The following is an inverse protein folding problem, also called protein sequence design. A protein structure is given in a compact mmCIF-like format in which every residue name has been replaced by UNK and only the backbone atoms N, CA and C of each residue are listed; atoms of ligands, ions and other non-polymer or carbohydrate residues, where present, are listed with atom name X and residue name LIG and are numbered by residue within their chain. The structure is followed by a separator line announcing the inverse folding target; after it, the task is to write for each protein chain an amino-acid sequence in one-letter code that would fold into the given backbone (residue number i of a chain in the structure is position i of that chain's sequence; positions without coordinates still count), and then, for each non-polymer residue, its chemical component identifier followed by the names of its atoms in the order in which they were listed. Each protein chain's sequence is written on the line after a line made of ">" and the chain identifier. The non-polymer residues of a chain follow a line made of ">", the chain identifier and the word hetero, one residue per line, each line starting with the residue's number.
data_IF_135331947363
#
_entry.id   IF_135331947363
#
_cell.length_a   1.000
_cell.length_b   1.000
_cell.length_c   1.000
_cell.angle_alpha   90.00
_cell.angle_beta   90.00
_cell.angle_gamma   90.00
#
_symmetry.space_group_name_H-M   'P 1'
#
loop_
_entity.id
_entity.type
_entity.pdbx_description
1 polymer ?
#
# COMPACT_ATOMS: atom_id res chain seq x y z
N UNK A 1 22.07 -5.58 -14.06
CA UNK A 1 20.89 -5.66 -12.97
C UNK A 1 20.84 -7.05 -12.83
N UNK A 2 20.18 -8.10 -11.94
CA UNK A 2 20.05 -9.33 -11.60
C UNK A 2 18.84 -9.11 -10.83
N UNK A 3 17.73 -9.71 -11.89
CA UNK A 3 16.04 -10.20 -11.17
C UNK A 3 16.03 -11.66 -10.54
N UNK A 4 15.95 -11.35 -8.95
CA UNK A 4 15.33 -12.92 -8.53
C UNK A 4 14.22 -12.72 -7.66
N UNK A 5 12.98 -13.55 -8.65
CA UNK A 5 11.71 -13.88 -8.41
C UNK A 5 11.47 -14.51 -6.68
N UNK A 6 10.81 -14.19 -5.53
CA UNK A 6 10.55 -14.39 -4.61
C UNK A 6 9.05 -15.16 -4.63
N UNK A 7 8.19 -14.94 -5.58
CA UNK A 7 7.17 -15.90 -5.34
C UNK A 7 6.35 -16.07 -7.07
N UNK A 8 5.87 -17.11 -7.46
CA UNK A 8 5.33 -17.43 -8.78
C UNK A 8 4.18 -16.29 -9.32
N UNK A 9 3.94 -15.84 -8.11
CA UNK A 9 2.30 -14.78 -8.23
C UNK A 9 3.06 -13.45 -8.30
N UNK A 10 3.94 -12.74 -7.26
CA UNK A 10 4.61 -11.39 -7.42
C UNK A 10 5.64 -11.66 -6.72
N UNK A 11 6.49 -10.26 -7.03
CA UNK A 11 7.66 -10.03 -6.12
C UNK A 11 9.03 -9.81 -6.41
N UNK A 12 9.97 -9.30 -6.60
CA UNK A 12 11.18 -9.76 -7.06
C UNK A 12 12.35 -8.82 -5.94
N UNK A 13 13.48 -8.85 -6.21
CA UNK A 13 14.24 -8.35 -5.48
C UNK A 13 15.37 -8.33 -7.00
N UNK A 14 15.84 -6.99 -6.73
CA UNK A 14 16.82 -6.29 -7.26
C UNK A 14 17.98 -6.01 -7.36
N UNK A 15 18.79 -6.15 -8.12
CA UNK A 15 20.48 -5.88 -7.79
C UNK A 15 20.36 -5.07 -9.12
N UNK A 16 21.84 -4.40 -9.16
CA UNK A 16 22.24 -3.37 -9.84
C UNK A 16 21.35 -2.10 -10.14
N UNK A 17 20.52 -1.22 -9.54
CA UNK A 17 20.23 -0.59 -9.46
C UNK A 17 20.21 0.28 -7.99
N UNK A 18 20.71 1.39 -7.97
CA UNK A 18 20.97 2.73 -7.15
C UNK A 18 19.99 3.95 -7.17
N UNK A 19 19.20 3.51 -6.06
CA UNK A 19 18.19 4.41 -5.42
C UNK A 19 18.64 5.70 -5.61
N UNK A 20 19.76 6.07 -5.06
CA UNK A 20 20.08 7.63 -5.28
C UNK A 20 20.12 8.14 -6.32
N UNK A 21 20.34 7.85 -7.42
CA UNK A 21 20.06 8.02 -9.04
C UNK A 21 18.33 8.38 -9.61
N UNK A 22 17.67 9.06 -9.20
CA UNK A 22 16.86 9.83 -9.43
C UNK A 22 16.54 10.40 -10.71
N UNK A 23 17.33 9.99 -11.60
CA UNK A 23 16.85 9.32 -12.98
C UNK A 23 15.82 9.62 -13.96
N UNK A 24 15.26 9.90 -14.96
CA UNK A 24 14.28 9.88 -15.37
C UNK A 24 14.21 8.13 -16.09
N UNK A 25 15.73 7.72 -16.33
CA UNK A 25 16.27 6.60 -16.89
C UNK A 25 15.95 5.12 -15.90
N UNK A 26 16.43 5.99 -14.71
CA UNK A 26 16.80 5.00 -13.63
C UNK A 26 15.05 4.63 -12.61
N UNK A 27 14.35 5.79 -12.62
CA UNK A 27 12.84 5.63 -12.41
C UNK A 27 12.44 4.90 -13.68
N UNK A 28 12.55 5.02 -14.60
CA UNK A 28 11.82 4.59 -15.49
C UNK A 28 11.84 2.86 -15.62
N UNK A 29 12.88 2.47 -15.42
CA UNK A 29 13.11 1.15 -14.74
C UNK A 29 12.62 0.48 -13.59
N UNK A 30 12.60 1.46 -12.74
CA UNK A 30 11.90 1.04 -11.55
C UNK A 30 10.48 0.75 -11.43
N UNK A 31 9.86 1.64 -12.69
CA UNK A 31 8.38 1.87 -12.56
C UNK A 31 8.08 0.39 -13.51
N UNK A 32 8.79 0.03 -14.92
CA UNK A 32 8.84 -0.79 -15.88
C UNK A 32 8.92 -2.67 -14.38
N UNK A 33 9.70 -2.50 -13.40
CA UNK A 33 9.94 -3.54 -12.59
C UNK A 33 8.53 -3.88 -11.55
N UNK A 34 8.01 -2.27 -11.03
CA UNK A 34 7.39 -2.38 -10.02
C UNK A 34 5.91 -3.05 -11.14
N UNK A 35 5.42 -2.50 -12.28
CA UNK A 35 4.14 -2.76 -13.00
C UNK A 35 4.30 -4.56 -13.14
N UNK A 36 5.54 -4.73 -13.60
CA UNK A 36 5.70 -6.11 -13.63
C UNK A 36 5.61 -7.31 -12.62
N UNK A 37 6.24 -6.95 -11.51
CA UNK A 37 6.42 -7.96 -10.57
C UNK A 37 5.66 -7.48 -9.37
N UNK A 38 4.70 -6.30 -9.31
CA UNK A 38 3.40 -5.38 -8.29
C UNK A 38 4.29 -5.34 -7.22
N UNK A 39 5.36 -5.55 -6.45
CA UNK A 39 6.17 -5.57 -5.40
C UNK A 39 7.75 -6.21 -5.86
N UNK A 40 8.87 -5.00 -5.34
CA UNK A 40 9.99 -5.12 -5.88
C UNK A 40 10.70 -4.78 -4.12
N UNK A 41 12.42 -5.55 -4.04
CA UNK A 41 12.91 -5.26 -2.93
C UNK A 41 13.91 -4.66 -3.55
N UNK A 42 14.66 -4.15 -2.75
CA UNK A 42 16.37 -3.24 -3.22
C UNK A 42 16.93 -3.77 -1.72
N UNK A 43 17.74 -4.00 -1.59
CA UNK A 43 18.99 -4.37 -0.63
C UNK A 43 20.17 -3.42 -0.40
N UNK A 44 20.63 -2.93 0.28
CA UNK A 44 21.89 -2.30 1.01
C UNK A 44 21.61 -0.91 -0.29
N UNK A 45 20.25 -0.44 0.45
CA UNK A 45 20.14 0.84 -0.23
C UNK A 45 20.58 2.11 0.66
N UNK A 46 21.51 2.46 0.44
CA UNK A 46 21.93 3.91 1.96
C UNK A 46 21.45 5.52 1.92
N UNK A 47 19.82 5.28 0.80
CA UNK A 47 19.16 6.69 0.61
C UNK A 47 18.90 7.27 1.84
N UNK A 48 19.11 8.37 1.34
CA UNK A 48 18.66 9.49 2.78
C UNK A 48 17.14 10.27 2.97
N UNK A 49 16.59 10.65 3.32
CA UNK A 49 15.12 10.94 3.70
C UNK A 49 14.33 11.61 2.20
N UNK A 50 15.78 12.81 1.78
CA UNK A 50 15.99 13.59 0.71
C UNK A 50 15.62 12.40 -0.47
N UNK A 51 16.46 11.51 -0.29
CA UNK A 51 16.27 10.88 -1.21
C UNK A 51 15.34 9.83 -1.81
N UNK A 52 14.61 9.47 -0.58
CA UNK A 52 13.26 8.53 -0.88
C UNK A 52 12.44 9.73 -1.20
N UNK A 53 12.09 10.96 -0.53
CA UNK A 53 10.94 12.09 -0.97
C UNK A 53 11.37 11.79 -3.05
N UNK A 54 12.42 12.33 -3.30
CA UNK A 54 13.16 12.39 -4.67
C UNK A 54 12.80 11.39 -5.62
N UNK A 55 12.84 10.02 -5.44
CA UNK A 55 12.09 9.30 -5.61
C UNK A 55 10.75 8.99 -5.63
N UNK A 56 10.14 9.37 -4.31
CA UNK A 56 8.81 9.28 -4.32
C UNK A 56 8.15 10.16 -5.11
N UNK A 57 8.67 11.29 -5.08
CA UNK A 57 7.99 12.20 -6.11
C UNK A 57 7.88 11.87 -7.89
N UNK A 58 8.91 10.89 -8.38
CA UNK A 58 8.65 10.21 -9.62
C UNK A 58 7.45 9.46 -9.56
N UNK A 59 7.08 9.86 -8.68
CA UNK A 59 5.69 8.26 -8.59
C UNK A 59 4.42 9.11 -8.84
N UNK A 60 4.42 10.18 -8.68
CA UNK A 60 3.24 11.71 -8.44
C UNK A 60 2.98 12.50 -7.31
N UNK A 61 2.63 13.38 -6.61
CA UNK A 61 2.30 14.37 -5.88
C UNK A 61 2.52 13.29 -4.50
N UNK A 62 2.98 13.85 -3.37
CA UNK A 62 3.60 12.91 -2.20
C UNK A 62 2.10 13.23 -1.17
N UNK A 63 1.80 12.15 -0.56
CA UNK A 63 0.73 12.44 0.75
C UNK A 63 1.14 12.32 1.96
N UNK A 64 0.22 13.10 2.75
CA UNK A 64 0.60 12.97 4.29
C UNK A 64 -0.04 11.95 4.65
N UNK A 65 0.24 11.31 5.62
CA UNK A 65 -1.13 10.64 6.33
C UNK A 65 -2.34 10.96 7.25
N UNK A 66 -3.18 10.64 6.75
CA UNK A 66 -4.70 11.45 7.36
C UNK A 66 -4.51 11.68 9.18
N UNK A 67 -4.34 9.96 9.48
CA UNK A 67 -4.21 10.23 10.65
C UNK A 67 -3.27 10.25 11.96
N UNK A 68 -1.88 10.00 10.91
CA UNK A 68 -0.45 9.86 11.89
C UNK A 68 -0.02 11.07 11.32
N UNK A 69 1.02 11.51 12.07
CA UNK A 69 2.06 12.80 12.11
C UNK A 69 3.08 12.94 11.34
N UNK A 70 3.51 12.69 10.25
CA UNK A 70 4.87 12.29 9.65
C UNK A 70 6.06 12.96 10.45
N UNK A 71 7.16 12.80 10.20
CA UNK A 71 8.63 13.68 10.85
C UNK A 71 8.43 14.75 10.61
N UNK A 72 8.87 15.60 11.67
CA UNK A 72 8.86 17.05 11.43
C UNK A 72 9.41 17.71 10.49
N UNK A 73 10.66 17.61 10.10
CA UNK A 73 11.03 17.57 8.62
C UNK A 73 10.79 17.27 7.53
N UNK A 74 9.59 16.00 7.39
CA UNK A 74 9.11 15.37 6.34
C UNK A 74 7.90 14.90 6.66
N UNK A 75 7.20 15.68 6.75
CA UNK A 75 5.55 15.28 6.98
C UNK A 75 5.25 14.52 6.06
N UNK A 76 5.63 13.54 5.17
CA UNK A 76 5.27 12.71 4.07
C UNK A 76 5.95 11.16 4.11
N UNK A 77 6.49 11.33 5.37
CA UNK A 77 7.45 9.88 5.71
C UNK A 77 6.63 10.05 7.11
N UNK A 78 6.01 8.77 7.44
CA UNK A 78 5.43 8.24 8.59
C UNK A 78 6.27 7.08 9.29
N UNK A 79 7.17 7.25 10.24
CA UNK A 79 7.80 6.66 11.18
C UNK A 79 6.74 5.26 11.92
N UNK A 80 6.70 4.16 11.41
CA UNK A 80 6.74 2.69 12.03
C UNK A 80 7.58 2.40 13.17
N UNK A 81 6.88 1.99 13.96
CA UNK A 81 7.95 1.33 15.20
C UNK A 81 7.30 0.12 16.23
N UNK A 82 7.45 -0.88 16.08
CA UNK A 82 7.06 -1.87 17.17
C UNK A 82 8.02 -2.34 17.89
N UNK A 83 7.70 -2.11 19.18
CA UNK A 83 8.17 -2.66 20.57
C UNK A 83 8.08 -3.67 20.46
N UNK A 84 8.85 -4.64 21.49
CA UNK A 84 8.48 -5.96 22.25
C UNK A 84 7.55 -6.36 22.88
N UNK A 85 6.53 -5.15 23.48
CA UNK A 85 5.63 -5.30 24.65
C UNK A 85 4.44 -4.73 23.33
N UNK A 86 4.37 -4.77 22.32
CA UNK A 86 3.09 -4.18 21.54
C UNK A 86 2.94 -5.36 20.93
N UNK A 87 1.33 -5.71 21.45
CA UNK A 87 0.48 -6.68 21.16
C UNK A 87 0.20 -6.43 19.94
N UNK A 88 -0.35 -5.37 19.25
CA UNK A 88 -0.98 -5.21 17.73
C UNK A 88 -0.05 -4.80 16.91
N UNK A 89 -0.71 -4.64 16.04
CA UNK A 89 0.68 -4.29 15.13
C UNK A 89 -0.04 -3.46 14.03
N UNK A 90 0.48 -2.62 13.57
CA UNK A 90 0.22 -1.81 12.34
C UNK A 90 0.32 -2.33 11.15
N UNK A 91 -1.19 -2.37 10.04
CA UNK A 91 -1.15 -3.21 9.20
C UNK A 91 -1.08 -4.52 9.46
N UNK A 92 -1.86 -4.98 10.21
CA UNK A 92 -1.94 -6.23 10.60
C UNK A 92 -3.27 -7.43 9.63
N UNK A 93 -4.33 -6.45 9.19
CA UNK A 93 -5.13 -7.00 8.00
C UNK A 93 -4.89 -6.39 6.45
N UNK A 94 -5.55 -7.57 5.67
CA UNK A 94 -4.94 -7.13 4.07
C UNK A 94 -6.25 -5.64 4.12
N UNK A 95 -5.08 -5.18 3.81
CA UNK A 95 -5.71 -3.83 3.26
C UNK A 95 -4.77 -3.59 1.46
N UNK A 96 -5.45 -2.47 1.05
CA UNK A 96 -5.08 -1.54 0.30
C UNK A 96 -4.74 -0.09 1.34
N UNK A 97 -3.54 0.68 0.65
CA UNK A 97 -3.21 2.04 1.53
C UNK A 97 -4.17 2.94 1.25
N UNK A 98 -4.70 4.00 2.07
CA UNK A 98 -5.68 4.68 1.59
C UNK A 98 -6.88 4.82 0.63
N UNK A 99 -7.12 3.35 0.29
CA UNK A 99 -8.36 3.12 -0.61
C UNK A 99 -9.48 3.57 -0.19
N UNK A 100 -9.55 4.36 0.90
CA UNK A 100 -10.98 5.38 1.27
C UNK A 100 -10.82 6.51 0.21
N UNK A 101 -10.01 6.92 0.04
CA UNK A 101 -9.41 8.44 -1.07
C UNK A 101 -10.27 8.23 -1.92
N UNK A 102 -10.68 9.39 -2.23
CA UNK A 102 -11.18 9.67 -3.97
C UNK A 102 -9.93 9.06 -5.17
N UNK A 103 -8.70 9.64 -4.63
CA UNK A 103 -7.74 8.98 -5.41
C UNK A 103 -6.24 8.42 -4.77
N UNK A 104 -6.51 6.78 -4.15
CA UNK A 104 -6.15 6.17 -3.54
C UNK A 104 -4.47 5.87 -4.19
N UNK A 105 -3.51 6.36 -2.81
CA UNK A 105 -2.07 6.29 -3.52
C UNK A 105 -1.73 5.40 -4.43
N UNK A 106 -1.00 5.74 -5.55
CA UNK A 106 -0.41 4.60 -6.15
C UNK A 106 0.56 3.91 -6.03
N UNK A 107 1.45 4.23 -5.19
CA UNK A 107 2.98 3.69 -4.49
C UNK A 107 3.00 3.70 -3.43
N UNK A 108 3.82 3.00 -2.40
CA UNK A 108 4.74 3.59 -1.19
C UNK A 108 5.74 2.64 -0.89
N UNK A 109 6.93 3.54 -0.34
CA UNK A 109 8.28 3.64 -0.53
C UNK A 109 8.53 3.07 1.15
N UNK A 110 8.82 1.53 1.07
CA UNK A 110 9.15 1.76 2.70
C UNK A 110 10.21 1.22 3.09
N UNK A 111 11.21 2.30 3.89
CA UNK A 111 12.80 1.76 3.75
C UNK A 111 12.48 1.07 5.49
N UNK A 112 13.28 0.13 5.63
CA UNK A 112 13.46 -0.76 6.75
C UNK A 112 14.64 -0.51 7.75
N UNK A 113 14.44 0.32 8.98
CA UNK A 113 15.61 0.55 9.88
C UNK A 113 16.11 -0.30 10.68
N UNK A 114 15.36 -1.20 10.80
CA UNK A 114 15.60 -1.62 12.48
C UNK A 114 14.28 -3.12 11.99
N UNK A 115 15.30 -4.07 11.67
CA UNK A 115 14.34 -5.28 11.61
C UNK A 115 14.20 -6.38 12.31
N UNK A 116 13.73 -7.20 12.71
CA UNK A 116 13.99 -8.68 13.64
C UNK A 116 14.74 -9.35 12.92
N UNK A 117 15.41 -10.75 13.18
CA UNK A 117 16.12 -11.92 12.44
C UNK A 117 15.04 -12.88 12.09
N UNK A 118 13.70 -12.61 12.84
CA UNK A 118 12.57 -13.49 12.42
C UNK A 118 11.16 -12.71 13.13
N UNK A 119 10.25 -13.41 12.23
CA UNK A 119 9.16 -12.86 12.36
C UNK A 119 8.87 -11.09 11.47
N UNK A 120 7.78 -10.56 11.81
CA UNK A 120 7.23 -9.11 11.55
C UNK A 120 7.30 -9.29 9.75
N UNK A 121 6.71 -10.20 9.03
CA UNK A 121 7.03 -10.50 7.64
C UNK A 121 5.71 -9.76 7.23
N UNK A 122 5.94 -8.99 6.41
CA UNK A 122 5.07 -7.85 5.73
C UNK A 122 4.65 -9.38 4.42
N UNK A 123 3.31 -9.62 3.95
CA UNK A 123 2.79 -10.12 3.23
C UNK A 123 1.97 -9.17 1.86
N UNK A 124 2.12 -9.86 0.91
CA UNK A 124 1.20 -9.27 -0.29
C UNK A 124 0.48 -10.04 -1.01
N UNK A 125 -0.36 -9.31 -1.51
CA UNK A 125 -1.77 -10.13 -2.83
C UNK A 125 -1.68 -9.49 -4.01
N UNK A 126 -1.69 -10.48 -4.85
CA UNK A 126 -1.72 -9.91 -6.28
C UNK A 126 -2.65 -9.95 -6.93
N UNK A 127 -3.98 -8.79 -6.80
CA UNK A 127 -4.95 -8.74 -7.21
C UNK A 127 -5.23 -8.43 -8.33
N UNK A 128 -4.12 -8.54 -9.81
CA UNK A 128 -5.05 -8.98 -11.03
C UNK A 128 -5.07 -10.75 -11.34
N UNK A 129 -4.17 -11.56 -10.65
CA UNK A 129 -4.50 -13.21 -10.07
C UNK A 129 -5.34 -13.06 -9.26
N UNK A 130 -6.03 -12.67 -8.36
CA UNK A 130 -7.30 -12.62 -7.51
C UNK A 130 -8.54 -12.39 -8.49
N UNK A 131 -8.44 -11.54 -9.24
CA UNK A 131 -9.16 -11.23 -10.20
C UNK A 131 -9.56 -12.35 -11.45
N UNK A 132 -8.32 -13.00 -11.68
CA UNK A 132 -8.18 -13.76 -13.19
C UNK A 132 -8.63 -15.15 -12.64
N UNK A 133 -8.61 -15.26 -10.90
CA UNK A 133 -8.80 -16.91 -10.42
C UNK A 133 -10.49 -16.55 -9.56
N UNK A 134 -10.76 -15.80 -9.62
CA UNK A 134 -12.18 -15.64 -9.41
C UNK A 134 -13.08 -16.29 -9.70
N UNK A 135 -13.89 -17.13 -8.95
CA UNK A 135 -15.43 -17.91 -9.66
C UNK A 135 -16.00 -17.32 -10.59
N UNK A 136 -16.26 -18.07 -11.81
CA UNK A 136 -16.78 -17.01 -12.66
C UNK A 136 -18.53 -16.30 -12.46
N UNK A 137 -19.50 -17.01 -11.44
CA UNK A 137 -20.58 -16.73 -11.07
C UNK A 137 -19.89 -15.24 -10.28
N UNK A 138 -19.31 -15.46 -9.40
CA UNK A 138 -19.09 -13.98 -8.46
C UNK A 138 -18.23 -13.04 -9.15
N UNK A 139 -17.41 -13.19 -10.69
CA UNK A 139 -16.78 -12.13 -11.24
C UNK A 139 -18.41 -11.91 -12.15
N UNK A 140 -19.27 -12.44 -12.81
CA UNK A 140 -20.67 -12.06 -13.03
C UNK A 140 -21.26 -10.98 -12.26
N UNK A 141 -21.40 -11.16 -11.21
CA UNK A 141 -22.50 -11.03 -9.70
C UNK A 141 -21.82 -9.64 -9.82
N UNK A 142 -20.31 -9.06 -9.49
CA UNK A 142 -19.50 -7.89 -8.88
C UNK A 142 -18.66 -7.01 -10.25
N UNK A 143 -18.67 -7.48 -11.35
CA UNK A 143 -17.69 -7.05 -12.64
C UNK A 143 -17.89 -5.28 -12.70
N UNK A 144 -19.46 -4.95 -12.71
CA UNK A 144 -20.12 -3.55 -12.61
C UNK A 144 -20.39 -3.14 -11.38
N UNK A 145 -19.98 -3.64 -10.01
CA UNK A 145 -20.55 -2.81 -8.75
C UNK A 145 -19.80 -1.98 -8.49
N UNK A 146 -19.76 -1.18 -7.54
CA UNK A 146 -18.90 -0.51 -6.58
C UNK A 146 -19.45 -0.64 -5.27
N UNK A 147 -17.85 -0.46 -4.78
CA UNK A 147 -17.87 -0.40 -3.47
C UNK A 147 -17.71 0.72 -2.25
N UNK A 148 -18.36 0.53 -1.40
CA UNK A 148 -18.15 1.84 -0.64
C UNK A 148 -17.04 1.79 0.39
N UNK A 149 -15.81 2.22 0.53
CA UNK A 149 -14.16 2.26 1.01
C UNK A 149 -14.15 3.31 2.11
N UNK A 150 -14.07 2.83 3.02
CA UNK A 150 -14.14 4.23 4.33
C UNK A 150 -13.05 4.00 5.40
N UNK A 151 -12.45 5.11 5.66
CA UNK A 151 -11.61 4.96 7.24
C UNK A 151 -12.10 4.74 8.40
N UNK A 152 -13.42 4.87 8.81
CA UNK A 152 -14.48 4.10 9.76
C UNK A 152 -13.73 3.18 10.74
N UNK A 153 -13.35 3.16 11.24
CA UNK A 153 -12.72 2.59 12.47
C UNK A 153 -11.60 2.13 12.52
N UNK A 154 -10.78 2.60 11.38
CA UNK A 154 -9.60 3.01 11.69
C UNK A 154 -8.80 3.23 12.80
N UNK A 155 -9.61 4.37 13.35
CA UNK A 155 -9.49 5.19 14.41
C UNK A 155 -8.76 4.11 15.32
N UNK A 156 -9.99 2.63 15.75
CA UNK A 156 -9.53 1.46 16.92
C UNK A 156 -8.44 1.24 16.71
N UNK A 157 -7.95 1.01 15.75
CA UNK A 157 -6.49 0.52 15.09
C UNK A 157 -5.06 1.67 15.79
N UNK A 158 -5.55 2.64 15.43
CA UNK A 158 -4.56 4.03 15.79
C UNK A 158 -4.54 3.95 17.47
N UNK A 159 -5.73 3.95 18.22
CA UNK A 159 -5.90 4.11 19.78
C UNK A 159 -5.40 3.32 20.35
N UNK A 160 -5.68 1.94 20.11
CA UNK A 160 -4.80 0.90 20.20
C UNK A 160 -3.08 0.86 20.41
N UNK A 161 -2.92 1.12 19.31
CA UNK A 161 -1.54 1.40 19.20
C UNK A 161 -0.08 2.34 20.04
N UNK A 162 0.49 2.05 20.54
CA UNK A 162 0.65 2.63 21.51
C UNK A 162 2.33 3.10 21.33
N UNK A 163 2.84 3.27 20.23
CA UNK A 163 3.76 4.61 19.66
C UNK A 163 3.30 5.33 19.41
N UNK A 164 2.11 5.12 18.56
CA UNK A 164 1.05 6.47 17.84
C UNK A 164 0.51 7.47 18.90
N UNK A 165 0.58 7.35 20.20
CA UNK A 165 0.31 8.08 21.31
C UNK A 165 0.09 9.68 21.14
N UNK A 166 2.03 9.52 20.76
CA UNK A 166 2.13 10.76 20.33
C UNK A 166 2.25 11.54 18.84
N UNK A 167 1.52 10.69 18.31
CA UNK A 167 2.08 10.69 16.39
C UNK A 167 0.70 11.30 16.12
N UNK A 168 -0.49 11.23 17.23
CA UNK A 168 -1.67 10.92 16.15
C UNK A 168 -2.28 12.92 16.11
N UNK A 169 -2.98 13.14 14.49
CA UNK A 169 -3.32 14.17 14.38
C UNK A 169 -4.81 14.13 15.57
N UNK A 170 -4.97 15.44 16.24
CA UNK A 170 -6.45 15.57 17.25
C UNK A 170 -7.40 15.71 16.44
N UNK A 171 -7.30 16.14 15.11
CA UNK A 171 -8.75 16.38 14.83
C UNK A 171 -8.37 15.58 13.27
N UNK A 172 -8.99 14.42 12.78
CA UNK A 172 -9.37 13.92 11.43
C UNK A 172 -10.73 13.30 11.42
N UNK A 173 -10.94 13.96 10.17
CA UNK A 173 -12.19 13.21 9.42
C UNK A 173 -12.21 12.36 8.73
N UNK A 174 -13.33 11.56 9.14
CA UNK A 174 -13.43 10.07 8.08
C UNK A 174 -14.01 10.23 6.95
N UNK A 175 -12.98 9.49 6.16
CA UNK A 175 -13.18 9.67 4.70
C UNK A 175 -13.47 8.46 4.12
N UNK A 176 -15.03 8.42 3.20
CA UNK A 176 -15.40 7.84 2.42
C UNK A 176 -15.93 7.90 1.15
N UNK A 177 -15.23 7.15 0.28
CA UNK A 177 -15.34 7.29 -1.43
C UNK A 177 -15.84 5.52 -1.79
N UNK A 178 -16.74 5.74 -3.19
CA UNK A 178 -16.93 5.03 -3.50
C UNK A 178 -15.58 4.45 -5.06
N UNK A 179 -15.49 3.26 -5.09
CA UNK A 179 -15.00 2.95 -6.08
C UNK A 179 -15.61 1.55 -6.93
N UNK A 180 -14.99 1.60 -8.17
CA UNK A 180 -15.36 0.42 -8.61
C UNK A 180 -14.78 -1.15 -8.02
N UNK A 181 -15.15 -2.25 -8.14
CA UNK A 181 -14.51 -3.48 -7.39
C UNK A 181 -13.78 -3.88 -8.32
N UNK A 182 -13.98 -3.64 -9.60
CA UNK A 182 -13.07 -4.05 -10.67
C UNK A 182 -12.75 -3.09 -11.17
N UNK A 183 -11.14 -2.79 -11.29
CA UNK A 183 -10.62 -1.49 -12.08
C UNK A 183 -9.77 -1.65 -12.77
N UNK A 184 -9.53 -1.29 -13.99
CA UNK A 184 -8.38 -1.56 -14.83
C UNK A 184 -7.16 -0.32 -14.02
N UNK A 185 -6.30 -1.56 -14.12
CA UNK A 185 -4.96 -0.45 -13.85
C UNK A 185 -4.39 0.47 -14.66
N UNK A 186 -4.27 1.38 -14.67
CA UNK A 186 -4.02 2.66 -15.49
C UNK A 186 -2.88 2.31 -16.17
N UNK A 187 -1.69 2.44 -16.39
CA UNK A 187 -0.30 1.79 -16.98
C UNK A 187 -0.60 0.23 -17.31
N UNK A 188 -0.95 -0.72 -17.00
CA UNK A 188 -1.00 -2.08 -17.70
C UNK A 188 -1.93 -2.01 -19.01
N UNK A 189 -3.34 -1.47 -18.52
CA UNK A 189 -4.41 -1.79 -19.09
C UNK A 189 -5.48 -3.18 -18.28
N UNK A 190 -4.65 -3.99 -16.92
CA UNK A 190 -5.07 -5.14 -16.86
C UNK A 190 -6.43 -5.02 -15.71
N UNK A 191 -7.30 -5.85 -15.62
CA UNK A 191 -8.17 -5.98 -14.39
C UNK A 191 -7.76 -6.26 -13.13
N UNK A 192 -8.03 -5.50 -11.98
CA UNK A 192 -7.63 -5.91 -10.67
C UNK A 192 -8.95 -6.11 -10.07
N UNK A 193 -9.04 -6.54 -8.60
CA UNK A 193 -9.90 -6.73 -7.53
C UNK A 193 -9.60 -5.93 -6.57
N UNK A 194 -10.56 -4.68 -6.26
CA UNK A 194 -10.45 -3.51 -6.05
C UNK A 194 -11.40 -3.42 -4.33
N UNK A 195 -11.36 -4.89 -3.65
CA UNK A 195 -11.77 -4.45 -2.27
C UNK A 195 -10.50 -4.99 -1.25
N UNK A 196 -10.70 -4.80 0.16
CA UNK A 196 -10.03 -5.05 1.01
C UNK A 196 -10.71 -5.28 1.99
N UNK A 197 -9.74 -6.13 3.42
CA UNK A 197 -10.59 -6.43 4.24
C UNK A 197 -11.26 -5.27 5.26
N UNK A 198 -10.29 -3.97 5.32
CA UNK A 198 -9.89 -3.27 6.05
C UNK A 198 -11.01 -1.91 5.93
N UNK A 199 -11.06 -1.25 4.45
CA UNK A 199 -11.91 -0.96 4.34
C UNK A 199 -12.41 -0.57 3.34
N UNK A 200 -12.99 -1.48 2.24
CA UNK A 200 -14.43 -1.96 2.45
C UNK A 200 -15.47 -2.43 3.32
N UNK A 201 -16.50 -1.49 3.06
CA UNK A 201 -17.71 -1.28 4.45
C UNK A 201 -18.59 -2.02 3.96
N UNK A 202 -19.09 -1.85 1.83
CA UNK A 202 -19.84 -2.09 1.60
C UNK A 202 -20.02 -2.52 -0.10
N UNK A 203 -20.38 -3.09 -0.66
CA UNK A 203 -20.74 -3.35 -1.82
C UNK A 203 -21.95 -3.02 -2.41
N UNK A 204 -21.82 -2.08 -2.86
CA UNK A 204 -23.67 -1.18 -3.47
C UNK A 204 -24.74 -2.13 -4.43
N UNK A 205 -25.74 -2.17 -3.79
CA UNK A 205 -26.43 -2.94 -4.60
C UNK A 205 -26.93 -4.62 -4.30
N UNK A 206 -25.58 -5.23 -2.77
CA UNK A 206 -25.81 -6.46 -2.30
C UNK A 206 -26.04 -5.96 -0.93
N UNK A 207 -26.82 -6.83 -0.19
CA UNK A 207 -27.40 -7.87 1.02
C UNK A 207 -25.75 -7.56 1.89
N UNK A 208 -25.87 -7.39 2.99
CA UNK A 208 -24.50 -8.14 3.57
C UNK A 208 -24.60 -9.75 4.31
N UNK A 209 -25.81 -10.38 3.62
CA UNK A 209 -25.15 -11.78 4.12
C UNK A 209 -24.66 -12.07 2.76
N UNK A 210 -25.16 -11.53 1.07
CA UNK A 210 -24.55 -11.87 -0.06
C UNK A 210 -22.95 -11.41 -0.42
#
# INVERSE_FOLDING_TARGET
>A
MKIKLLSGALGAEIEGIDLTDASDQNFKKINDLLLEHKVIFFRDQPITKEQQIALAEKFGPLETHAYVKGLDDYPEIVRIVKGKEEKNQWGENWHSDVSYNAKPTKAVILKSLKIPPVGGDTCFSNMELAWETLDPKIQSKIKDKKAIHSSLGAEFFIDNYKYMEGNKKKNYDSYSNEHPIVRTHPETGKKILFVNWTYTKQIIGLKKEE
#
